data_IF_154611039584
#
_entry.id   IF_154611039584
#
_cell.length_a   1.000
_cell.length_b   1.000
_cell.length_c   1.000
_cell.angle_alpha   90.00
_cell.angle_beta   90.00
_cell.angle_gamma   90.00
#
_symmetry.space_group_name_H-M   'P 1'
#
loop_
_entity.id
_entity.type
_entity.pdbx_description
1 polymer ?
#
# COMPACT_ATOMS: atom_id res chain seq x y z
N UNK A 1 1.03 -18.43 42.48
CA UNK A 1 0.25 -17.56 41.67
C UNK A 1 0.48 -17.50 40.74
N UNK A 2 0.60 -17.67 39.34
CA UNK A 2 0.97 -18.02 37.99
C UNK A 2 1.13 -16.92 37.72
N UNK A 3 2.13 -15.87 37.30
CA UNK A 3 1.53 -14.42 36.66
C UNK A 3 1.71 -14.50 35.52
N UNK A 4 0.66 -14.56 35.01
CA UNK A 4 0.37 -13.87 33.32
C UNK A 4 1.42 -13.28 33.06
N UNK A 5 2.53 -13.30 32.42
CA UNK A 5 3.28 -12.33 31.36
C UNK A 5 2.55 -12.34 30.17
N UNK A 6 1.50 -11.81 29.71
CA UNK A 6 0.99 -10.62 29.26
C UNK A 6 1.86 -9.83 28.98
N UNK A 7 3.41 -9.95 28.44
CA UNK A 7 4.33 -8.78 27.87
C UNK A 7 3.37 -8.35 26.76
N UNK A 8 2.62 -7.30 26.67
CA UNK A 8 2.14 -6.49 25.33
C UNK A 8 3.52 -5.85 25.63
N UNK A 9 4.67 -5.63 24.27
CA UNK A 9 5.41 -5.41 23.77
C UNK A 9 5.08 -3.62 23.77
N UNK A 10 5.06 -2.74 24.08
CA UNK A 10 5.01 -1.49 24.18
C UNK A 10 5.14 -0.93 22.73
N UNK A 11 4.13 -0.64 21.93
CA UNK A 11 4.79 0.10 20.49
C UNK A 11 5.63 0.96 20.61
N UNK A 12 6.68 0.92 20.46
CA UNK A 12 7.57 2.22 20.47
C UNK A 12 7.53 3.65 19.72
N UNK A 13 6.26 4.61 20.12
CA UNK A 13 6.06 5.53 19.00
C UNK A 13 6.86 6.12 18.60
N UNK A 14 8.46 6.51 19.23
CA UNK A 14 9.86 6.87 18.63
C UNK A 14 10.30 6.63 17.21
N UNK A 15 9.82 4.89 17.38
CA UNK A 15 10.55 4.15 16.37
C UNK A 15 10.28 4.83 14.78
N UNK A 16 11.13 5.56 14.44
CA UNK A 16 11.45 5.35 12.55
C UNK A 16 10.87 4.26 12.24
N UNK A 17 9.72 4.61 11.47
CA UNK A 17 8.94 3.43 9.97
C UNK A 17 8.95 3.72 9.12
N UNK A 18 9.19 2.70 8.05
CA UNK A 18 9.57 3.10 6.75
C UNK A 18 7.78 3.30 5.85
N UNK A 19 7.63 4.47 4.94
CA UNK A 19 6.77 4.58 4.57
C UNK A 19 7.35 4.44 2.98
N UNK A 20 6.25 3.21 1.73
CA UNK A 20 6.51 3.29 0.51
C UNK A 20 5.94 3.74 -0.41
N UNK A 21 6.09 4.89 -1.33
CA UNK A 21 5.41 5.30 -2.08
C UNK A 21 4.96 4.30 -3.45
N UNK A 22 3.34 4.04 -3.76
CA UNK A 22 3.36 3.01 -4.84
C UNK A 22 3.21 4.26 -6.12
N UNK A 23 3.08 5.34 -6.18
CA UNK A 23 2.94 6.42 -7.63
C UNK A 23 4.22 6.85 -7.62
N UNK A 24 4.48 7.13 -9.20
CA UNK A 24 5.65 7.76 -10.28
C UNK A 24 5.37 9.27 -10.25
N UNK A 25 4.71 9.43 -9.04
CA UNK A 25 4.85 11.38 -8.50
C UNK A 25 5.44 11.57 -7.66
N UNK A 26 6.15 12.60 -7.42
CA UNK A 26 6.35 13.09 -6.02
C UNK A 26 5.13 13.18 -5.14
N UNK A 27 4.90 12.59 -3.80
CA UNK A 27 4.02 13.19 -3.11
C UNK A 27 4.11 13.43 -1.98
N UNK A 28 3.16 14.09 -1.11
CA UNK A 28 3.33 14.56 0.34
C UNK A 28 2.34 15.22 0.92
N UNK A 29 2.78 15.62 2.26
CA UNK A 29 1.62 15.99 3.40
C UNK A 29 2.39 16.81 4.25
N UNK A 30 1.40 17.64 4.52
CA UNK A 30 1.94 18.16 5.95
C UNK A 30 2.46 17.86 7.27
N UNK A 31 3.26 17.82 8.04
CA UNK A 31 3.36 17.38 9.32
C UNK A 31 2.37 17.71 10.33
N UNK A 32 1.73 16.85 10.94
CA UNK A 32 0.24 16.96 12.49
C UNK A 32 1.00 17.12 13.46
N UNK A 33 2.46 16.61 13.74
CA UNK A 33 2.92 16.79 15.35
C UNK A 33 4.00 17.22 15.22
N UNK A 34 4.67 17.75 14.29
CA UNK A 34 5.43 18.90 14.23
C UNK A 34 5.52 19.70 12.86
N UNK A 35 6.40 20.54 12.94
CA UNK A 35 6.20 21.66 11.91
C UNK A 35 7.21 21.05 10.05
N UNK A 36 6.35 21.56 9.56
CA UNK A 36 6.91 21.01 7.95
C UNK A 36 6.14 20.10 7.16
N UNK A 37 6.97 19.94 6.00
CA UNK A 37 5.88 18.93 5.13
C UNK A 37 7.40 17.71 4.86
N UNK A 38 6.32 16.58 4.54
CA UNK A 38 7.09 15.34 4.48
C UNK A 38 6.84 15.42 2.79
N UNK A 39 8.13 15.13 2.02
CA UNK A 39 7.85 14.74 1.08
C UNK A 39 8.71 13.38 0.12
N UNK A 40 7.64 12.56 -0.30
CA UNK A 40 8.11 11.19 -0.57
C UNK A 40 8.57 11.42 -2.21
N UNK A 41 9.68 11.00 -2.75
CA UNK A 41 9.88 11.29 -4.18
C UNK A 41 9.09 10.23 -5.08
N UNK A 42 8.88 10.13 -6.07
CA UNK A 42 8.45 8.82 -6.88
C UNK A 42 8.93 7.35 -7.06
N UNK A 43 8.05 6.68 -6.51
CA UNK A 43 8.60 4.98 -6.43
C UNK A 43 9.44 4.98 -4.88
N UNK A 44 9.45 6.17 -4.28
CA UNK A 44 10.05 6.35 -2.79
C UNK A 44 9.89 5.94 -2.01
N UNK A 45 10.82 6.26 -0.67
CA UNK A 45 10.49 5.78 0.46
C UNK A 45 11.13 7.18 1.27
N UNK A 46 10.12 7.18 2.63
CA UNK A 46 10.77 7.88 3.98
C UNK A 46 10.41 7.48 4.72
N UNK A 47 11.12 7.32 6.16
CA UNK A 47 11.34 7.41 7.14
C UNK A 47 10.68 8.48 8.06
N UNK A 48 9.37 7.64 8.56
CA UNK A 48 8.75 9.13 9.47
C UNK A 48 8.40 8.65 11.32
N UNK A 49 8.28 8.85 12.17
CA UNK A 49 8.17 8.31 13.61
C UNK A 49 6.56 8.32 13.36
N UNK A 50 6.77 6.92 14.11
CA UNK A 50 5.18 6.00 13.91
C UNK A 50 4.46 6.85 14.86
N UNK A 51 4.32 7.89 15.73
CA UNK A 51 3.19 8.57 16.18
C UNK A 51 3.08 9.54 15.11
N UNK A 52 3.81 9.96 14.50
CA UNK A 52 3.63 10.72 12.95
C UNK A 52 2.31 10.31 12.24
N UNK A 53 2.69 8.78 11.81
CA UNK A 53 1.96 7.70 10.71
C UNK A 53 0.75 8.17 11.30
N UNK A 54 1.10 7.11 13.12
CA UNK A 54 -0.59 7.28 13.35
C UNK A 54 -1.55 8.24 13.54
N UNK A 55 -1.31 9.40 13.95
CA UNK A 55 -2.01 10.54 13.82
C UNK A 55 -2.21 11.26 12.13
N UNK A 56 -1.42 10.80 11.30
CA UNK A 56 -2.11 11.37 10.59
C UNK A 56 -3.12 10.19 10.04
N UNK A 57 -3.03 8.86 10.17
CA UNK A 57 -3.97 7.59 9.46
C UNK A 57 -5.21 8.16 10.48
N UNK A 58 -5.41 8.36 11.10
CA UNK A 58 -6.63 9.49 13.04
C UNK A 58 -6.70 10.24 11.92
N UNK A 59 -5.87 11.51 11.20
CA UNK A 59 -6.64 12.58 10.82
C UNK A 59 -6.79 12.12 9.52
N UNK A 60 -7.44 11.07 9.02
CA UNK A 60 -8.03 10.79 7.49
C UNK A 60 -7.02 10.86 6.37
N UNK A 61 -5.65 11.57 6.17
CA UNK A 61 -4.71 11.05 5.69
C UNK A 61 -4.80 10.00 4.29
N UNK A 62 -5.63 10.42 3.64
CA UNK A 62 -6.42 9.50 1.95
C UNK A 62 -4.95 9.18 1.54
N UNK A 63 -3.66 9.22 1.20
CA UNK A 63 -2.64 8.86 0.95
C UNK A 63 -2.04 7.61 1.83
N UNK A 64 -1.81 7.10 3.03
CA UNK A 64 -2.30 6.51 3.60
C UNK A 64 -3.59 5.49 4.61
N UNK A 65 -4.74 6.15 4.36
CA UNK A 65 -5.79 5.37 4.46
C UNK A 65 -6.63 4.40 3.46
N UNK A 66 -6.36 5.09 2.18
CA UNK A 66 -6.97 4.51 1.02
C UNK A 66 -8.35 5.36 0.47
N UNK A 67 -8.87 4.45 0.22
CA UNK A 67 -10.49 4.28 -0.41
C UNK A 67 -11.27 3.88 1.01
N UNK A 68 -11.13 2.63 1.80
CA UNK A 68 -11.78 2.22 2.87
C UNK A 68 -11.45 2.40 4.14
N UNK A 69 -10.67 3.63 4.73
CA UNK A 69 -10.36 3.91 5.72
C UNK A 69 -9.76 3.45 6.44
N UNK A 70 -9.08 2.38 5.89
CA UNK A 70 -8.03 0.78 6.52
C UNK A 70 -7.20 0.55 5.69
N UNK A 71 -6.53 1.66 4.71
CA UNK A 71 -4.86 1.77 3.92
C UNK A 71 -5.29 0.75 2.89
N UNK A 72 -6.63 0.16 2.22
CA UNK A 72 -6.53 -0.72 0.98
C UNK A 72 -6.86 -0.12 0.18
N UNK A 73 -5.77 0.00 -1.09
CA UNK A 73 -5.57 0.97 -2.46
C UNK A 73 -4.79 2.13 -1.79
N UNK A 74 -4.11 1.95 -0.77
CA UNK A 74 -3.54 3.29 -0.59
C UNK A 74 -2.31 3.60 -1.37
N UNK A 75 -2.00 5.12 -1.51
CA UNK A 75 -1.01 5.04 -2.23
C UNK A 75 0.48 5.32 -1.62
N UNK A 76 0.19 5.49 -0.22
CA UNK A 76 1.77 4.97 0.68
C UNK A 76 2.04 3.75 1.50
N UNK A 77 2.11 3.40 1.27
CA UNK A 77 2.23 1.91 2.44
C UNK A 77 2.80 2.02 3.58
N UNK A 78 2.49 1.44 5.05
CA UNK A 78 3.29 1.26 5.90
C UNK A 78 3.83 0.11 6.20
N UNK A 79 5.42 0.38 5.82
CA UNK A 79 6.03 -1.11 5.76
C UNK A 79 6.89 -1.49 7.27
N UNK A 80 5.85 -1.30 7.83
CA UNK A 80 5.68 -2.09 9.54
C UNK A 80 4.41 -2.63 10.14
N UNK A 81 4.48 -3.93 10.18
CA UNK A 81 3.39 -4.86 10.49
C UNK A 81 2.40 -4.47 11.91
N UNK A 82 3.80 -4.06 12.92
CA UNK A 82 3.08 -3.37 14.24
C UNK A 82 2.27 -2.29 14.07
N UNK A 83 2.43 -1.39 13.44
CA UNK A 83 1.88 -0.08 13.15
C UNK A 83 0.81 -0.30 12.59
N UNK A 84 1.03 -1.39 11.36
CA UNK A 84 -0.50 -1.83 10.57
C UNK A 84 -1.75 -2.43 11.47
N UNK A 85 -0.90 -3.12 12.70
CA UNK A 85 -2.27 -3.87 13.10
C UNK A 85 -2.72 -2.24 14.16
N UNK A 86 -1.87 -1.70 14.80
CA UNK A 86 -2.27 -0.40 15.62
C UNK A 86 -3.41 0.65 15.05
N UNK A 87 -3.26 0.46 13.72
CA UNK A 87 -4.29 1.10 12.94
C UNK A 87 -5.15 0.83 12.64
N UNK A 88 -5.46 -0.79 12.57
CA UNK A 88 -6.88 -1.15 12.73
C UNK A 88 -6.50 -1.99 11.38
N UNK A 89 -5.83 -1.36 10.18
CA UNK A 89 -5.43 -1.80 8.87
C UNK A 89 -5.43 -3.14 8.59
N UNK A 90 -4.21 -4.06 9.51
CA UNK A 90 -4.39 -5.52 9.94
C UNK A 90 -4.93 -6.26 10.96
N UNK A 91 -5.35 -7.62 10.80
CA UNK A 91 -5.48 -8.12 12.38
C UNK A 91 -4.65 -8.55 12.91
N UNK A 92 -4.15 -9.19 14.24
CA UNK A 92 -3.14 -9.92 14.66
C UNK A 92 -3.37 -10.95 14.08
N UNK A 93 -4.80 -11.32 14.29
CA UNK A 93 -4.79 -13.22 13.33
C UNK A 93 -4.52 -13.43 12.11
N UNK A 94 -4.55 -12.40 10.87
CA UNK A 94 -4.19 -12.04 10.11
C UNK A 94 -5.38 -12.55 8.80
N UNK A 95 -6.89 -11.97 9.79
CA UNK A 95 -8.32 -12.40 9.19
C UNK A 95 -8.48 -11.28 8.27
N UNK A 96 -7.68 -9.88 8.64
CA UNK A 96 -8.24 -8.51 8.24
C UNK A 96 -6.73 -8.30 7.49
N UNK A 97 -6.31 -7.96 6.03
CA UNK A 97 -5.53 -7.91 5.40
C UNK A 97 -5.50 -6.44 4.62
N UNK A 98 -4.80 -5.67 4.23
CA UNK A 98 -4.85 -4.69 3.61
C UNK A 98 -5.15 -4.99 2.03
N UNK A 99 -5.92 -4.55 0.76
CA UNK A 99 -5.47 -4.70 -0.52
C UNK A 99 -4.53 -3.99 -0.96
N UNK A 100 -3.24 -4.21 -1.04
CA UNK A 100 -2.50 -3.71 -1.85
C UNK A 100 -1.88 -3.71 -2.74
N UNK A 101 -1.38 -2.91 -3.78
CA UNK A 101 -0.64 -3.35 -5.39
C UNK A 101 0.67 -3.22 -4.67
N UNK A 102 1.13 -4.30 -4.92
CA UNK A 102 2.42 -4.93 -4.82
C UNK A 102 3.37 -6.13 -6.04
N UNK A 103 4.29 -5.70 -6.31
CA UNK A 103 5.08 -6.48 -7.28
C UNK A 103 4.47 -7.92 -7.14
N UNK A 104 4.50 -8.52 -5.80
CA UNK A 104 4.15 -9.87 -6.14
C UNK A 104 2.86 -10.61 -6.13
N UNK A 105 1.69 -8.97 -5.47
CA UNK A 105 0.10 -9.78 -6.13
C UNK A 105 -0.14 -9.09 -7.44
N UNK A 106 0.99 -8.13 -8.51
CA UNK A 106 1.01 -8.46 -9.65
C UNK A 106 1.38 -9.85 -10.67
N UNK A 107 2.52 -10.34 -10.13
CA UNK A 107 2.92 -11.81 -10.60
C UNK A 107 1.78 -12.82 -10.68
N UNK A 108 1.47 -12.26 -9.41
CA UNK A 108 0.19 -13.87 -8.85
C UNK A 108 -1.17 -13.33 -9.66
N UNK A 109 -1.59 -11.94 -10.03
CA UNK A 109 -2.54 -11.70 -10.87
C UNK A 109 -2.19 -12.37 -12.47
N UNK A 110 -0.75 -11.98 -12.46
CA UNK A 110 -0.55 -12.90 -14.49
C UNK A 110 -0.60 -14.47 -14.53
N UNK A 111 -0.42 -15.16 -12.85
CA UNK A 111 -0.66 -16.23 -12.90
C UNK A 111 -2.14 -17.29 -13.45
N UNK A 112 -3.14 -15.63 -12.94
CA UNK A 112 -4.30 -16.55 -13.35
C UNK A 112 -4.20 -17.22 -14.80
N UNK A 113 -5.09 -18.42 -15.23
CA UNK A 113 -5.40 -18.88 -16.45
C UNK A 113 -5.99 -18.37 -17.83
N UNK A 114 -7.38 -17.82 -16.76
CA UNK A 114 -8.66 -17.50 -17.75
C UNK A 114 -8.35 -16.03 -17.71
N UNK A 115 -9.14 -15.57 -18.64
CA UNK A 115 -8.72 -14.08 -18.96
C UNK A 115 -10.00 -13.24 -18.74
N UNK A 116 -11.18 -13.92 -18.33
CA UNK A 116 -11.82 -13.80 -17.15
C UNK A 116 -11.76 -13.36 -15.77
N UNK A 117 -11.26 -14.09 -15.38
CA UNK A 117 -11.26 -14.39 -13.59
C UNK A 117 -9.88 -13.23 -13.70
N UNK A 118 -8.69 -13.34 -14.85
CA UNK A 118 -7.59 -11.77 -14.59
C UNK A 118 -8.41 -11.02 -14.55
N UNK A 119 -9.16 -10.38 -15.47
CA UNK A 119 -10.02 -9.38 -15.45
C UNK A 119 -10.57 -8.70 -14.23
N UNK A 120 -11.04 -9.51 -13.44
CA UNK A 120 -12.18 -9.08 -12.57
C UNK A 120 -10.95 -9.55 -11.57
N UNK A 121 -9.63 -9.85 -11.23
CA UNK A 121 -8.92 -9.54 -10.41
C UNK A 121 -8.34 -8.21 -10.66
N UNK A 122 -7.98 -7.99 -11.75
CA UNK A 122 -7.53 -7.14 -12.37
C UNK A 122 -8.04 -5.85 -11.43
N UNK A 123 -9.55 -5.64 -11.63
CA UNK A 123 -10.54 -4.22 -11.18
C UNK A 123 -10.88 -4.43 -9.50
N UNK A 124 -10.46 -5.89 -9.11
CA UNK A 124 -10.25 -5.27 -7.57
C UNK A 124 -8.97 -4.59 -7.18
N UNK A 125 -7.89 -5.33 -8.05
CA UNK A 125 -6.98 -4.87 -7.50
C UNK A 125 -6.38 -3.64 -7.76
N UNK A 126 -6.36 -3.39 -8.54
CA UNK A 126 -6.34 -2.03 -9.38
C UNK A 126 -7.58 -0.78 -9.42
N UNK A 127 -7.69 0.11 -8.71
CA UNK A 127 -9.04 0.84 -8.16
C UNK A 127 -8.80 2.30 -8.68
N UNK A 128 -7.63 2.62 -7.57
CA UNK A 128 -6.95 4.34 -7.76
C UNK A 128 -6.15 4.39 -9.18
N UNK A 129 -5.85 5.97 -9.02
CA UNK A 129 -4.71 6.35 -10.27
C UNK A 129 -3.92 5.61 -9.57
N UNK A 130 -3.07 6.22 -8.69
CA UNK A 130 -1.79 5.93 -8.53
C UNK A 130 -1.70 4.26 -8.76
N UNK A 131 -2.58 3.23 -8.39
CA UNK A 131 -2.35 1.64 -8.68
C UNK A 131 -2.35 2.00 -10.21
N UNK A 132 -3.57 2.65 -10.94
CA UNK A 132 -3.16 2.11 -12.69
C UNK A 132 -2.06 3.00 -13.04
N UNK A 133 -1.28 4.15 -12.10
CA UNK A 133 0.10 3.64 -13.09
C UNK A 133 1.35 2.72 -12.78
N UNK A 134 1.39 2.45 -11.31
CA UNK A 134 2.22 1.54 -10.38
C UNK A 134 1.90 0.09 -11.48
N UNK A 135 1.00 -0.51 -11.72
CA UNK A 135 0.66 -1.96 -12.22
C UNK A 135 1.25 -1.65 -14.14
N UNK A 136 1.79 -0.82 -14.40
CA UNK A 136 2.24 -0.43 -15.95
C UNK A 136 3.87 -0.67 -15.46
N UNK A 137 4.24 0.12 -14.78
CA UNK A 137 5.42 0.25 -14.30
C UNK A 137 6.05 -1.35 -13.76
N UNK A 138 5.48 -1.54 -13.08
CA UNK A 138 5.45 -3.00 -12.72
C UNK A 138 5.70 -4.22 -13.85
N UNK A 139 4.44 -4.01 -14.28
CA UNK A 139 4.57 -4.99 -16.07
C UNK A 139 5.92 -4.84 -16.60
N UNK A 140 6.26 -3.46 -17.15
CA UNK A 140 7.60 -3.38 -17.66
C UNK A 140 8.68 -3.72 -16.82
N UNK A 141 9.21 -3.47 -15.31
CA UNK A 141 10.35 -3.43 -14.79
C UNK A 141 10.11 -4.82 -14.87
N UNK A 142 9.35 -6.03 -14.46
CA UNK A 142 9.18 -7.67 -14.14
C UNK A 142 9.43 -8.06 -15.33
N UNK A 143 9.31 -7.42 -16.62
CA UNK A 143 9.04 -7.87 -17.55
C UNK A 143 8.04 -9.01 -18.25
N UNK A 144 6.93 -9.01 -17.60
CA UNK A 144 5.86 -9.63 -17.97
C UNK A 144 5.54 -9.63 -19.05
N UNK A 145 5.30 -11.06 -19.56
CA UNK A 145 5.38 -11.19 -20.99
C UNK A 145 4.30 -12.34 -21.64
N UNK A 146 2.67 -11.49 -21.34
CA UNK A 146 1.64 -11.95 -21.31
C UNK A 146 0.72 -11.20 -22.38
N UNK A 147 1.11 -11.28 -23.82
CA UNK A 147 0.35 -10.17 -24.88
C UNK A 147 -1.06 -9.79 -24.39
N UNK A 148 -2.10 -11.17 -24.11
CA UNK A 148 -3.38 -10.92 -23.78
C UNK A 148 -3.78 -9.93 -22.84
N UNK A 149 -3.20 -10.55 -21.49
CA UNK A 149 -3.08 -9.84 -20.35
C UNK A 149 -2.55 -8.57 -19.94
N UNK A 150 -1.56 -8.01 -21.07
CA UNK A 150 -1.07 -6.76 -21.08
C UNK A 150 -1.77 -5.59 -21.46
N UNK A 151 -2.75 -6.36 -22.77
CA UNK A 151 -3.88 -5.52 -23.79
C UNK A 151 -4.89 -5.29 -22.26
N UNK A 152 -5.13 -6.08 -22.01
CA UNK A 152 -6.45 -6.00 -21.31
C UNK A 152 -6.16 -4.81 -20.17
N UNK A 153 -4.99 -5.03 -19.29
CA UNK A 153 -4.62 -4.13 -18.24
C UNK A 153 -4.48 -2.63 -19.14
N UNK A 154 -4.09 -2.54 -20.40
CA UNK A 154 -3.67 -1.03 -20.91
C UNK A 154 -4.90 -0.47 -21.37
N UNK A 155 -6.33 -1.22 -21.92
CA UNK A 155 -7.38 -1.19 -21.96
C UNK A 155 -8.17 0.19 -20.28
N UNK A 156 -7.98 -1.24 -19.43
CA UNK A 156 -8.39 -0.71 -18.13
C UNK A 156 -8.46 0.74 -17.78
N UNK A 157 -6.36 0.56 -17.83
CA UNK A 157 -5.76 2.25 -17.14
C UNK A 157 -5.89 2.85 -18.40
N UNK A 158 -6.56 2.79 -19.24
CA UNK A 158 -7.04 3.66 -20.46
C UNK A 158 -5.11 4.30 -20.97
N UNK A 159 -3.92 3.59 -20.59
CA UNK A 159 -2.48 3.94 -21.23
C UNK A 159 -1.69 2.65 -21.71
N UNK A 160 -0.86 2.83 -22.22
CA UNK A 160 -0.03 2.09 -23.01
C UNK A 160 0.96 2.05 -21.94
N UNK A 161 1.75 0.55 -22.55
CA UNK A 161 3.16 0.24 -21.61
C UNK A 161 3.77 0.80 -22.63
#
# INVERSE_FOLDING_TARGET
>A
MIEDKNTVQELNLEQKVTIKSIANWTTGFKRIETNGDVTIPANGTVRLQRSEIITQIQNGNRLLTGIDDRGSHATLYVDDKPTRIEVDFESEDGKQVQNILTVDAVKKLFEYKTLKTFEEKLKDLVVTRAEKFAILEIIKREKLNDFEKIRIVENYVEHKI
#
